data_IF_954886338738
#
_entry.id   IF_954886338738
#
_cell.length_a   1.000
_cell.length_b   1.000
_cell.length_c   1.000
_cell.angle_alpha   90.00
_cell.angle_beta   90.00
_cell.angle_gamma   90.00
#
_symmetry.space_group_name_H-M   'P 1'
#
loop_
_entity.id
_entity.type
_entity.pdbx_description
1 polymer ?
#
# COMPACT_ATOMS: atom_id res chain seq x y z
N UNK A 1 -22.21 6.88 35.53
CA UNK A 1 -22.27 7.28 34.29
C UNK A 1 -23.65 6.31 33.74
N UNK A 2 -25.01 6.93 33.56
CA UNK A 2 -25.69 6.03 32.64
C UNK A 2 -26.08 5.93 31.74
N UNK A 3 -25.32 4.37 30.87
CA UNK A 3 -25.55 4.32 29.85
C UNK A 3 -27.01 3.70 29.05
N UNK A 4 -27.75 4.12 27.96
CA UNK A 4 -28.87 3.42 27.68
C UNK A 4 -28.68 2.48 26.47
N UNK A 5 -28.95 0.87 26.45
CA UNK A 5 -29.14 0.28 25.62
C UNK A 5 -30.40 0.60 24.52
N UNK A 6 -29.93 1.09 23.41
CA UNK A 6 -30.58 1.39 22.16
C UNK A 6 -30.97 -0.03 21.24
N UNK A 7 -30.11 -0.53 21.33
CA UNK A 7 -30.84 -1.60 20.42
C UNK A 7 -29.75 -2.92 20.88
N UNK A 8 -29.72 -4.28 20.01
CA UNK A 8 -28.54 -5.57 19.96
C UNK A 8 -28.69 -5.74 18.77
N UNK A 9 -27.46 -6.84 19.05
CA UNK A 9 -27.05 -7.84 17.77
C UNK A 9 -27.58 -8.72 17.87
N UNK A 10 -28.06 -8.96 16.17
CA UNK A 10 -28.57 -10.30 16.30
C UNK A 10 -27.53 -11.00 14.62
N UNK A 11 -26.63 -12.17 14.95
CA UNK A 11 -25.85 -13.11 14.89
C UNK A 11 -25.53 -13.94 14.71
N UNK A 12 -24.99 -14.91 14.02
CA UNK A 12 -24.72 -16.49 13.99
C UNK A 12 -24.08 -16.89 15.64
N UNK A 13 -22.94 -15.50 15.85
CA UNK A 13 -21.69 -15.72 16.46
C UNK A 13 -22.33 -15.50 17.66
N UNK A 14 -22.56 -16.69 18.71
CA UNK A 14 -22.59 -16.82 20.17
C UNK A 14 -21.61 -16.49 21.29
N UNK A 15 -20.15 -16.66 20.53
CA UNK A 15 -19.33 -16.52 21.47
C UNK A 15 -18.08 -16.13 20.83
N UNK A 16 -17.13 -15.06 21.51
CA UNK A 16 -16.21 -14.28 20.56
C UNK A 16 -15.48 -15.62 19.54
N UNK A 17 -14.80 -15.54 18.25
CA UNK A 17 -14.34 -15.61 17.55
C UNK A 17 -13.55 -14.66 16.76
N UNK A 18 -12.70 -15.17 15.78
CA UNK A 18 -11.50 -13.99 15.45
C UNK A 18 -12.53 -12.92 14.68
N UNK A 19 -12.47 -11.58 15.23
CA UNK A 19 -12.71 -10.19 14.81
C UNK A 19 -12.68 -10.42 13.38
N UNK A 20 -11.38 -10.78 12.37
CA UNK A 20 -11.64 -10.64 10.92
C UNK A 20 -12.54 -11.75 10.08
N UNK A 21 -13.15 -12.89 11.12
CA UNK A 21 -13.91 -14.18 10.70
C UNK A 21 -15.55 -13.43 11.33
N UNK A 22 -15.67 -12.80 12.58
CA UNK A 22 -17.19 -11.91 12.47
C UNK A 22 -16.87 -10.84 11.85
N UNK A 23 -16.43 -10.50 11.27
CA UNK A 23 -16.55 -8.70 10.04
C UNK A 23 -16.88 -9.56 9.20
N UNK A 24 -16.46 -10.79 8.66
CA UNK A 24 -16.66 -11.31 7.48
C UNK A 24 -18.86 -11.87 7.29
N UNK A 25 -19.20 -11.91 8.47
CA UNK A 25 -20.71 -12.13 8.50
C UNK A 25 -21.68 -10.72 8.41
N UNK A 26 -22.77 -10.77 7.57
CA UNK A 26 -23.66 -10.20 7.65
C UNK A 26 -24.39 -10.56 9.25
N UNK A 27 -24.68 -9.36 10.14
CA UNK A 27 -25.03 -9.10 10.95
C UNK A 27 -26.35 -7.84 10.90
N UNK A 28 -27.50 -8.26 12.10
CA UNK A 28 -28.69 -6.91 11.96
C UNK A 28 -28.59 -6.75 12.86
N UNK A 29 -28.81 -5.30 13.01
CA UNK A 29 -28.54 -4.47 14.44
C UNK A 29 -30.00 -3.93 14.56
N UNK A 30 -30.66 -4.65 15.60
CA UNK A 30 -32.46 -4.63 16.38
C UNK A 30 -32.43 -3.15 16.53
N UNK A 31 -32.80 -2.04 16.28
CA UNK A 31 -32.84 -1.25 17.68
C UNK A 31 -34.09 -1.27 18.18
N UNK A 32 -34.42 -0.31 19.12
CA UNK A 32 -35.48 -0.67 19.98
C UNK A 32 -36.35 0.25 19.44
N UNK A 33 -37.87 -0.26 19.78
CA UNK A 33 -39.15 0.40 18.73
C UNK A 33 -39.03 1.93 19.16
N UNK A 34 -39.30 2.48 20.61
CA UNK A 34 -39.08 3.98 21.16
C UNK A 34 -37.73 4.84 20.97
N UNK A 35 -36.66 4.19 19.82
CA UNK A 35 -35.68 4.78 19.53
C UNK A 35 -35.63 4.95 17.54
N UNK A 36 -36.28 4.07 17.07
CA UNK A 36 -36.75 3.69 15.73
C UNK A 36 -36.42 5.19 15.11
N UNK A 37 -37.05 6.35 14.92
CA UNK A 37 -37.19 7.74 15.02
C UNK A 37 -36.03 7.82 14.92
N UNK A 38 -34.99 7.57 15.62
CA UNK A 38 -33.44 8.31 15.37
C UNK A 38 -32.70 7.69 14.31
N UNK A 39 -33.20 7.02 13.45
CA UNK A 39 -32.58 6.54 12.09
C UNK A 39 -33.17 7.12 10.86
N UNK A 40 -33.99 8.07 11.07
CA UNK A 40 -34.13 9.12 9.92
C UNK A 40 -33.23 9.34 9.25
N UNK A 41 -33.48 9.22 7.72
CA UNK A 41 -32.35 9.29 6.96
C UNK A 41 -30.98 9.01 6.71
N UNK A 42 -30.85 7.49 7.63
CA UNK A 42 -29.77 6.56 7.77
C UNK A 42 -29.38 6.32 6.60
N UNK A 43 -30.52 5.95 5.66
CA UNK A 43 -30.09 5.29 4.33
C UNK A 43 -29.34 6.02 3.27
N UNK A 44 -28.74 7.32 3.79
CA UNK A 44 -28.42 8.52 2.90
C UNK A 44 -26.57 8.33 3.60
N UNK A 45 -26.65 7.33 4.21
CA UNK A 45 -24.93 6.84 4.15
C UNK A 45 -24.54 5.44 4.46
N UNK A 46 -23.46 4.86 3.47
CA UNK A 46 -22.99 3.93 2.94
C UNK A 46 -22.12 3.15 4.42
N UNK A 47 -21.35 3.91 5.21
CA UNK A 47 -21.15 4.01 6.44
C UNK A 47 -21.79 4.06 7.54
N UNK A 48 -21.48 3.17 8.33
CA UNK A 48 -21.63 3.88 10.17
C UNK A 48 -21.13 3.78 11.11
N UNK A 49 -20.57 4.27 11.94
CA UNK A 49 -19.76 3.84 13.46
C UNK A 49 -21.06 3.28 14.31
N UNK A 50 -20.90 2.04 14.92
CA UNK A 50 -21.36 1.53 15.69
C UNK A 50 -20.62 1.30 17.01
N UNK A 51 -21.60 1.83 17.98
CA UNK A 51 -20.75 1.75 19.04
C UNK A 51 -21.66 0.95 20.30
N UNK A 52 -20.29 -0.03 21.00
CA UNK A 52 -21.67 -1.22 21.77
C UNK A 52 -20.82 -1.63 22.56
N UNK A 53 -21.69 -1.94 23.90
CA UNK A 53 -21.06 -2.80 24.86
C UNK A 53 -20.87 -4.58 24.86
N UNK A 54 -19.05 -4.52 25.36
CA UNK A 54 -18.49 -5.90 25.01
C UNK A 54 -18.92 -6.32 26.65
N UNK A 55 -20.91 -6.42 26.67
CA UNK A 55 -21.42 -7.40 27.95
C UNK A 55 -21.07 -8.88 27.94
N UNK A 56 -20.28 -9.30 27.47
CA UNK A 56 -19.30 -10.23 27.96
C UNK A 56 -17.49 -10.58 28.44
N UNK A 57 -17.22 -9.26 28.66
CA UNK A 57 -16.09 -8.95 28.82
C UNK A 57 -15.86 -8.46 30.24
N UNK A 58 -15.63 -9.30 31.19
CA UNK A 58 -15.28 -9.40 32.70
C UNK A 58 -14.19 -8.29 33.17
N UNK A 59 -14.03 -7.42 33.98
CA UNK A 59 -12.54 -7.14 34.23
C UNK A 59 -11.70 -6.10 33.33
N UNK A 60 -11.04 -5.93 33.62
CA UNK A 60 -9.89 -5.20 32.47
C UNK A 60 -8.26 -5.48 32.97
N UNK A 61 -7.63 -5.41 31.80
CA UNK A 61 -6.10 -5.80 32.21
C UNK A 61 -5.31 -4.50 31.33
N UNK A 62 -4.73 -3.62 32.17
CA UNK A 62 -4.13 -2.22 32.33
C UNK A 62 -2.98 -2.63 31.12
N UNK A 63 -2.10 -3.66 30.90
CA UNK A 63 -0.58 -4.27 30.02
C UNK A 63 -1.21 -5.32 30.31
N UNK A 64 -1.31 -6.03 28.84
CA UNK A 64 -1.28 -7.38 28.35
C UNK A 64 -1.09 -7.60 27.14
N UNK A 65 -0.28 -9.02 26.83
CA UNK A 65 -0.12 -9.49 25.88
C UNK A 65 -1.67 -9.72 25.17
N UNK A 66 -1.03 -9.36 23.52
CA UNK A 66 -2.62 -9.17 22.95
C UNK A 66 -2.47 -10.43 21.56
N UNK A 67 -3.31 -10.54 20.82
CA UNK A 67 -3.56 -11.53 19.73
C UNK A 67 -2.09 -11.69 19.05
N UNK A 68 -1.94 -10.24 18.67
CA UNK A 68 -0.53 -10.07 17.80
C UNK A 68 -0.17 -8.96 18.35
N UNK A 69 1.61 -8.84 18.20
CA UNK A 69 2.66 -8.00 18.83
C UNK A 69 2.92 -7.54 20.09
N UNK A 70 3.69 -7.24 21.03
CA UNK A 70 4.38 -7.07 21.88
C UNK A 70 3.20 -6.32 23.17
N UNK A 71 3.57 -6.68 24.56
CA UNK A 71 2.98 -5.81 25.02
C UNK A 71 2.76 -4.70 25.05
N UNK A 72 1.59 -4.55 25.76
CA UNK A 72 1.09 -2.93 25.43
C UNK A 72 0.19 -2.65 26.31
N UNK A 73 -0.28 -1.02 26.58
CA UNK A 73 -1.20 -0.66 27.33
C UNK A 73 -2.51 -1.28 26.85
N UNK A 74 -4.18 -0.78 27.69
CA UNK A 74 -5.17 -0.99 26.78
C UNK A 74 -5.65 -0.12 26.14
N UNK A 75 -5.08 0.93 26.31
CA UNK A 75 -5.46 1.85 25.68
C UNK A 75 -4.81 2.87 24.19
N UNK A 76 -3.56 1.38 24.22
CA UNK A 76 -2.78 1.08 22.79
C UNK A 76 -3.22 0.59 22.41
N UNK A 77 -4.61 -0.44 22.24
CA UNK A 77 -5.25 -1.45 21.50
C UNK A 77 -6.57 -1.24 21.41
N UNK A 78 -7.09 -2.63 20.52
CA UNK A 78 -8.53 -2.71 20.57
C UNK A 78 -8.91 -3.79 21.82
N UNK A 79 -8.35 -4.34 22.64
CA UNK A 79 -9.11 -5.16 23.77
C UNK A 79 -10.46 -4.87 23.87
N UNK A 80 -11.24 -5.95 24.25
CA UNK A 80 -12.22 -5.68 24.93
C UNK A 80 -12.11 -5.47 26.35
N UNK A 81 -11.44 -6.11 26.80
CA UNK A 81 -11.11 -6.00 28.59
C UNK A 81 -10.37 -4.70 28.86
N UNK A 82 -11.49 -3.75 28.67
CA UNK A 82 -10.65 -2.05 29.04
C UNK A 82 -11.83 -1.91 30.46
N UNK A 83 -11.12 -0.77 30.40
CA UNK A 83 -12.39 -0.16 31.94
C UNK A 83 -13.42 0.39 31.51
N UNK A 84 -13.80 1.08 30.66
CA UNK A 84 -15.07 1.06 30.37
C UNK A 84 -15.04 0.43 28.99
N UNK A 85 -16.08 -0.69 29.07
CA UNK A 85 -16.03 -2.12 27.58
C UNK A 85 -16.70 -1.57 26.66
N UNK A 86 -16.30 -0.90 26.14
CA UNK A 86 -17.29 0.16 24.71
C UNK A 86 -16.38 -0.20 23.31
N UNK A 87 -17.15 -1.13 22.33
CA UNK A 87 -16.43 -1.46 21.79
C UNK A 87 -16.99 0.12 20.19
N UNK A 88 -15.76 -0.20 19.38
CA UNK A 88 -16.65 0.94 18.31
C UNK A 88 -15.90 0.42 17.01
N UNK A 89 -17.47 0.47 15.80
CA UNK A 89 -16.79 -0.70 14.55
C UNK A 89 -17.48 0.11 13.44
N UNK A 90 -16.31 0.57 12.68
CA UNK A 90 -17.43 1.09 10.79
C UNK A 90 -18.34 0.15 10.66
N UNK A 91 -19.09 0.03 10.26
CA UNK A 91 -19.55 -0.80 9.03
C UNK A 91 -20.44 -0.62 8.13
N UNK A 92 -20.83 -1.30 7.13
CA UNK A 92 -21.41 -0.95 6.04
C UNK A 92 -22.77 -1.56 5.96
N UNK A 93 -23.50 -0.47 5.78
CA UNK A 93 -25.32 -0.45 5.55
C UNK A 93 -25.41 -1.02 4.39
N UNK A 94 -25.84 -2.44 4.73
CA UNK A 94 -26.54 -2.99 3.75
C UNK A 94 -28.30 -2.48 3.34
N UNK A 95 -28.82 -2.35 3.94
CA UNK A 95 -30.01 -2.31 4.17
C UNK A 95 -30.98 -1.84 5.44
N UNK A 96 -32.02 -0.80 5.57
CA UNK A 96 -32.84 -0.62 6.62
C UNK A 96 -33.81 -1.15 6.02
N UNK A 97 -34.76 -2.17 7.33
CA UNK A 97 -36.51 -2.32 7.30
C UNK A 97 -36.53 -1.92 8.81
N UNK A 98 -37.10 -0.87 8.53
CA UNK A 98 -38.33 -0.38 10.13
C UNK A 98 -36.68 -0.14 11.03
N UNK A 99 -36.75 -0.76 12.23
CA UNK A 99 -36.13 -0.47 13.18
C UNK A 99 -34.64 -1.46 12.93
N UNK A 100 -34.82 -2.26 11.89
CA UNK A 100 -33.55 -3.06 11.60
C UNK A 100 -32.49 -3.04 10.56
N UNK A 101 -31.33 -2.43 11.26
CA UNK A 101 -30.49 -2.55 9.95
C UNK A 101 -29.25 -3.29 9.93
N UNK A 102 -29.35 -4.08 8.31
CA UNK A 102 -28.63 -4.95 7.97
C UNK A 102 -27.04 -4.73 7.55
N UNK A 103 -26.14 -4.74 8.09
CA UNK A 103 -24.91 -4.57 8.12
C UNK A 103 -23.65 -5.61 7.85
N UNK A 104 -22.82 -5.11 7.16
CA UNK A 104 -21.35 -5.99 6.93
C UNK A 104 -20.12 -5.18 7.40
N UNK A 105 -18.98 -6.08 8.34
CA UNK A 105 -18.15 -5.86 8.99
C UNK A 105 -18.17 -5.36 10.10
N UNK A 106 -19.14 -5.94 10.90
CA UNK A 106 -19.39 -5.88 12.65
C UNK A 106 -18.35 -6.98 13.09
N UNK A 107 -18.04 -6.40 14.45
CA UNK A 107 -17.02 -7.63 15.47
C UNK A 107 -17.63 -7.56 16.53
N UNK A 108 -18.82 -8.11 16.43
CA UNK A 108 -19.63 -8.02 18.24
C UNK A 108 -21.03 -9.70 17.86
N UNK A 109 -20.88 -10.16 19.10
CA UNK A 109 -21.38 -11.17 19.04
C UNK A 109 -22.72 -11.37 18.94
N UNK A 110 -23.61 -11.81 18.77
CA UNK A 110 -24.77 -12.52 19.12
C UNK A 110 -25.27 -11.52 20.43
N UNK A 111 -26.46 -11.14 20.34
CA UNK A 111 -26.92 -9.98 21.76
C UNK A 111 -26.37 -8.76 22.25
N UNK A 112 -24.77 -8.37 21.61
CA UNK A 112 -24.58 -7.76 22.03
C UNK A 112 -25.19 -6.00 21.81
N UNK A 113 -25.06 -5.44 23.49
CA UNK A 113 -26.27 -3.90 23.48
C UNK A 113 -24.97 -3.12 22.64
N UNK A 114 -26.29 -2.50 21.64
CA UNK A 114 -25.95 -1.16 20.99
C UNK A 114 -26.00 0.23 21.92
N UNK A 115 -25.10 1.09 22.16
CA UNK A 115 -25.09 2.08 23.01
C UNK A 115 -25.42 3.38 21.82
N UNK A 116 -25.11 3.60 20.98
CA UNK A 116 -25.04 4.60 19.85
C UNK A 116 -24.86 4.13 18.14
N UNK A 117 -25.38 5.39 17.71
CA UNK A 117 -24.91 4.66 16.09
C UNK A 117 -24.31 6.50 15.47
N UNK A 118 -23.31 6.15 14.76
CA UNK A 118 -23.59 7.84 14.11
C UNK A 118 -22.55 7.39 12.12
N UNK A 119 -23.20 8.41 11.41
CA UNK A 119 -22.84 8.57 10.05
C UNK A 119 -21.23 8.52 10.09
N UNK A 120 -20.25 7.74 9.44
CA UNK A 120 -19.23 7.83 9.42
C UNK A 120 -19.07 8.66 8.20
N UNK A 121 -18.25 10.31 8.48
CA UNK A 121 -17.50 10.93 7.86
C UNK A 121 -16.06 11.24 7.81
N UNK A 122 -15.70 10.74 6.22
CA UNK A 122 -14.21 10.45 6.00
C UNK A 122 -13.52 11.95 6.51
N UNK A 123 -14.01 12.95 6.29
CA UNK A 123 -13.23 14.52 6.80
C UNK A 123 -12.60 13.98 8.15
N UNK A 124 -13.50 13.92 9.14
CA UNK A 124 -14.16 14.17 10.19
C UNK A 124 -13.57 12.59 11.17
N UNK A 125 -13.71 11.43 10.41
CA UNK A 125 -13.14 10.24 10.91
C UNK A 125 -11.83 9.83 10.65
N UNK A 126 -11.52 9.88 9.58
CA UNK A 126 -10.00 10.22 8.80
C UNK A 126 -9.30 11.06 9.33
N UNK A 127 -8.15 11.47 10.27
CA UNK A 127 -7.46 12.53 10.53
C UNK A 127 -6.56 12.37 9.57
N UNK A 128 -6.38 11.57 8.33
CA UNK A 128 -5.03 11.89 7.51
C UNK A 128 -5.28 13.10 6.87
N UNK A 129 -6.32 13.79 6.40
CA UNK A 129 -6.44 15.22 6.07
C UNK A 129 -5.39 16.22 6.47
N UNK A 130 -5.34 16.24 7.65
CA UNK A 130 -4.70 17.64 7.83
C UNK A 130 -3.16 16.31 8.35
N UNK A 131 -2.86 15.42 8.15
CA UNK A 131 -1.40 14.88 8.37
C UNK A 131 -1.07 14.90 7.24
N UNK A 132 -1.94 14.62 5.78
CA UNK A 132 -1.46 14.04 4.99
C UNK A 132 -0.77 16.02 4.26
N UNK A 133 -1.40 17.33 4.51
CA UNK A 133 -0.98 17.84 4.44
C UNK A 133 0.91 18.55 4.75
N UNK A 134 1.10 17.68 6.00
CA UNK A 134 2.33 17.91 6.45
C UNK A 134 3.31 16.75 5.98
N UNK A 135 2.78 15.61 6.02
CA UNK A 135 3.26 14.29 5.06
C UNK A 135 2.77 13.74 4.09
N UNK A 136 2.60 14.03 2.62
CA UNK A 136 1.77 13.58 1.80
C UNK A 136 1.75 12.34 1.87
N UNK A 137 3.18 11.54 2.44
CA UNK A 137 2.96 10.32 2.50
C UNK A 137 2.30 9.75 4.11
N UNK A 138 2.04 10.06 4.55
CA UNK A 138 1.72 10.07 6.16
C UNK A 138 0.49 8.21 6.03
N UNK A 139 0.03 8.19 4.93
CA UNK A 139 -1.00 6.54 4.70
C UNK A 139 0.09 5.96 4.37
N UNK A 140 0.84 6.01 3.16
CA UNK A 140 2.01 5.00 2.95
C UNK A 140 3.07 4.44 3.92
N UNK A 141 3.63 5.55 4.95
CA UNK A 141 4.29 5.37 5.89
C UNK A 141 3.38 4.60 7.32
N UNK A 142 2.38 4.70 7.25
CA UNK A 142 1.62 3.96 8.52
C UNK A 142 1.74 2.55 8.17
N UNK A 143 0.91 2.65 6.43
CA UNK A 143 0.79 1.03 5.91
C UNK A 143 2.21 0.04 5.94
N UNK A 144 3.42 1.32 5.89
CA UNK A 144 4.58 0.44 5.88
C UNK A 144 5.14 -0.09 7.59
N UNK A 145 4.60 1.04 8.66
CA UNK A 145 4.65 0.74 9.74
C UNK A 145 3.90 -0.38 10.68
N UNK A 146 2.53 -0.76 9.81
CA UNK A 146 1.58 -1.59 10.57
C UNK A 146 1.98 -3.00 9.28
N UNK A 147 2.89 -3.32 8.20
CA UNK A 147 3.14 -4.16 7.17
C UNK A 147 1.50 -4.56 6.58
N UNK A 148 0.96 -3.33 6.62
CA UNK A 148 -0.44 -2.90 5.44
C UNK A 148 -0.10 -3.20 3.98
N UNK A 149 0.49 -4.56 4.12
CA UNK A 149 1.17 -4.82 2.36
C UNK A 149 0.37 -4.86 1.49
N UNK A 150 -1.19 -5.74 1.56
CA UNK A 150 -2.28 -5.60 0.69
C UNK A 150 -3.24 -3.80 0.00
N UNK A 151 -3.29 -3.13 1.45
CA UNK A 151 -3.59 -2.08 0.90
C UNK A 151 -2.32 -1.10 0.10
N UNK A 152 -0.90 -1.43 0.12
CA UNK A 152 0.16 -1.23 -0.26
C UNK A 152 0.08 -1.49 -2.15
N UNK A 153 0.19 -2.54 -2.46
CA UNK A 153 0.19 -3.31 -3.24
C UNK A 153 -1.60 -2.75 -4.41
N UNK A 154 -2.67 -2.67 -3.72
CA UNK A 154 -4.20 -1.83 -3.89
C UNK A 154 -3.57 -0.19 -4.89
N UNK A 155 -2.74 0.42 -3.72
CA UNK A 155 -2.57 1.72 -4.28
C UNK A 155 -1.25 1.97 -5.18
N UNK A 156 -0.73 0.75 -5.09
CA UNK A 156 0.64 0.67 -6.22
C UNK A 156 -0.25 0.40 -7.62
N UNK A 157 -1.33 -0.49 -7.86
CA UNK A 157 -2.12 -1.06 -9.17
C UNK A 157 -2.26 0.28 -9.40
N UNK A 158 -2.64 1.48 -8.67
CA UNK A 158 -3.18 2.60 -9.24
C UNK A 158 -2.62 3.04 -9.99
N UNK A 159 -1.17 3.52 -9.89
CA UNK A 159 -0.05 3.47 -10.31
C UNK A 159 0.05 3.47 -11.93
N UNK A 160 0.73 1.90 -11.51
CA UNK A 160 0.66 0.77 -12.28
C UNK A 160 -0.35 0.54 -13.68
N UNK A 161 -1.50 0.60 -13.22
CA UNK A 161 -2.68 0.08 -13.81
C UNK A 161 -3.15 -1.10 -13.45
N UNK A 162 -2.39 -2.31 -13.40
CA UNK A 162 -2.53 -3.03 -13.61
C UNK A 162 -2.25 -4.25 -11.97
N UNK A 163 -2.49 -5.49 -11.43
CA UNK A 163 -1.71 -6.41 -10.85
C UNK A 163 -0.91 -7.14 -11.57
N UNK A 164 0.14 -7.66 -10.84
CA UNK A 164 1.02 -8.50 -11.46
C UNK A 164 2.20 -8.92 -10.58
N UNK A 165 2.33 -10.29 -10.35
CA UNK A 165 3.61 -10.74 -9.94
C UNK A 165 5.27 -10.06 -8.94
N UNK A 166 5.33 -9.11 -10.52
CA UNK A 166 6.45 -8.03 -9.79
C UNK A 166 6.19 -7.15 -9.45
N UNK A 167 4.81 -6.04 -9.41
CA UNK A 167 5.01 -5.41 -8.65
C UNK A 167 4.50 -5.57 -7.32
N UNK A 168 3.82 -6.55 -7.32
CA UNK A 168 3.60 -7.23 -5.50
C UNK A 168 4.75 -7.61 -5.12
N UNK A 169 6.19 -8.19 -5.86
CA UNK A 169 7.16 -8.14 -5.13
C UNK A 169 7.72 -6.91 -4.68
N UNK A 170 7.68 -5.79 -5.79
CA UNK A 170 8.82 -4.73 -5.31
C UNK A 170 7.58 -4.21 -4.05
N UNK A 171 6.39 -4.06 -4.21
CA UNK A 171 5.89 -3.68 -2.89
C UNK A 171 6.20 -4.31 -1.68
N UNK A 172 6.23 -5.49 -1.48
CA UNK A 172 7.06 -6.67 -0.41
C UNK A 172 8.35 -5.87 -0.22
N UNK A 173 9.12 -5.91 -1.26
CA UNK A 173 10.51 -5.54 -0.66
C UNK A 173 10.46 -4.00 -0.41
N UNK A 174 10.10 -3.47 -0.75
CA UNK A 174 9.60 -1.58 -0.32
C UNK A 174 9.04 -1.48 1.22
N UNK A 175 8.04 -2.59 1.60
CA UNK A 175 7.28 -2.26 2.97
C UNK A 175 8.47 -3.17 3.58
N UNK A 176 9.13 -3.95 3.67
CA UNK A 176 10.02 -4.66 4.55
C UNK A 176 11.17 -4.47 4.82
N UNK A 177 11.61 -4.02 3.56
CA UNK A 177 13.09 -3.11 3.86
C UNK A 177 13.17 -2.13 4.12
N UNK A 178 12.39 -0.90 4.43
CA UNK A 178 11.80 0.57 4.44
C UNK A 178 11.75 0.11 6.35
N UNK A 179 10.56 -0.86 6.66
CA UNK A 179 10.35 -0.93 7.86
C UNK A 179 11.46 -1.64 8.85
N UNK A 180 12.16 -2.26 8.16
CA UNK A 180 13.88 -2.93 8.77
C UNK A 180 14.92 -2.42 9.03
N UNK A 181 14.96 -1.34 8.62
CA UNK A 181 15.67 -0.06 8.23
C UNK A 181 15.33 1.12 9.01
N UNK A 182 14.17 1.16 9.68
CA UNK A 182 13.73 2.05 10.39
C UNK A 182 13.25 3.72 9.46
N UNK A 183 13.64 3.88 8.14
CA UNK A 183 13.32 4.40 7.14
C UNK A 183 11.69 4.93 6.48
N UNK A 184 11.02 5.03 7.24
CA UNK A 184 9.30 4.81 6.82
C UNK A 184 9.28 6.24 7.02
N UNK A 185 9.97 6.86 7.58
CA UNK A 185 10.06 8.54 7.32
C UNK A 185 10.69 8.99 6.64
N UNK A 186 10.20 9.03 5.07
CA UNK A 186 10.81 9.48 3.80
C UNK A 186 9.97 11.00 3.28
N UNK A 187 10.37 11.41 3.41
CA UNK A 187 10.10 13.39 2.67
C UNK A 187 9.85 13.38 1.41
N UNK A 188 10.62 12.82 0.94
CA UNK A 188 11.64 12.38 -0.85
C UNK A 188 12.41 13.76 -0.72
N UNK A 189 13.06 13.69 -0.41
CA UNK A 189 14.11 14.68 -0.80
C UNK A 189 15.80 13.91 -0.76
N UNK A 190 15.74 13.01 -1.38
CA UNK A 190 17.08 12.37 -1.88
C UNK A 190 17.68 11.42 -0.21
N UNK A 191 16.89 11.92 1.55
CA UNK A 191 17.87 11.10 1.93
C UNK A 191 17.23 9.52 2.72
N UNK A 192 16.29 9.14 1.65
CA UNK A 192 16.24 7.49 1.75
C UNK A 192 16.20 7.38 -0.16
N UNK A 193 16.84 6.44 -0.20
CA UNK A 193 17.73 6.30 -1.47
C UNK A 193 17.05 4.46 -1.92
N UNK A 194 16.73 4.15 -2.67
CA UNK A 194 16.86 2.93 -3.68
C UNK A 194 17.16 3.00 -4.51
N UNK A 195 18.52 1.67 -4.64
CA UNK A 195 18.96 1.33 -5.76
C UNK A 195 18.19 0.38 -6.52
N UNK A 196 17.53 0.30 -8.11
CA UNK A 196 16.97 -0.49 -8.58
C UNK A 196 17.60 -1.06 -9.58
N UNK A 197 18.04 -2.38 -9.96
CA UNK A 197 18.78 -3.49 -11.07
C UNK A 197 18.31 -3.61 -12.39
N UNK A 198 16.32 -2.62 -12.35
CA UNK A 198 15.60 -3.80 -13.53
C UNK A 198 14.95 -2.07 -13.46
N UNK A 199 13.99 -2.45 -15.06
CA UNK A 199 13.26 -1.72 -15.48
C UNK A 199 11.98 -1.98 -15.58
N UNK A 200 11.75 -2.99 -15.00
CA UNK A 200 10.29 -3.81 -14.76
C UNK A 200 9.21 -3.20 -13.73
N UNK A 201 8.34 -4.06 -13.59
CA UNK A 201 7.12 -3.48 -12.83
C UNK A 201 7.59 -3.76 -11.58
N UNK A 202 8.16 -4.17 -11.02
CA UNK A 202 8.95 -4.49 -9.98
C UNK A 202 9.42 -2.95 -9.39
N UNK A 203 10.17 -2.19 -10.13
CA UNK A 203 10.32 -0.81 -10.12
C UNK A 203 9.39 0.08 -9.73
N UNK A 204 8.14 -0.38 -10.03
CA UNK A 204 7.07 0.76 -9.98
C UNK A 204 6.65 0.40 -8.51
N UNK A 205 6.62 -0.87 -8.32
CA UNK A 205 6.19 -1.25 -6.39
C UNK A 205 7.29 -0.28 -5.47
N UNK A 206 8.15 -0.53 -5.92
CA UNK A 206 9.79 0.16 -5.27
C UNK A 206 9.16 1.91 -5.33
N UNK A 207 8.76 2.31 -6.41
CA UNK A 207 8.80 3.92 -6.67
C UNK A 207 7.82 4.23 -5.68
N UNK A 208 6.70 3.47 -5.57
CA UNK A 208 5.25 3.33 -4.63
C UNK A 208 5.16 3.94 -3.58
N UNK A 209 5.68 2.65 -3.01
CA UNK A 209 6.09 2.32 -1.79
C UNK A 209 6.81 3.10 -1.29
N UNK A 210 8.55 2.91 -1.66
CA UNK A 210 9.15 3.73 -1.24
C UNK A 210 9.46 5.88 -1.25
N UNK A 211 8.33 5.95 -2.34
CA UNK A 211 8.25 6.94 -2.80
C UNK A 211 9.94 7.63 -3.19
N UNK A 212 10.77 6.80 -3.88
CA UNK A 212 11.98 6.99 -3.91
C UNK A 212 11.73 6.71 -5.34
N UNK A 213 11.80 8.24 -6.35
CA UNK A 213 10.92 8.41 -7.11
C UNK A 213 12.62 8.49 -8.13
N UNK A 214 12.21 8.82 -9.61
CA UNK A 214 13.16 9.18 -11.00
C UNK A 214 13.53 11.13 -10.30
N UNK A 215 11.89 11.84 -10.44
CA UNK A 215 12.07 12.64 -10.48
C UNK A 215 12.27 13.80 -8.72
N UNK A 216 12.22 12.68 -8.05
CA UNK A 216 13.24 13.50 -6.30
C UNK A 216 14.55 12.77 -6.51
N UNK A 217 15.01 12.36 -7.81
CA UNK A 217 16.56 11.67 -7.21
C UNK A 217 16.52 10.45 -6.08
N UNK A 218 15.69 10.16 -5.91
CA UNK A 218 15.89 9.28 -4.56
C UNK A 218 15.95 7.74 -5.12
N UNK A 219 15.45 7.66 -6.53
CA UNK A 219 15.79 6.37 -7.34
C UNK A 219 16.82 6.28 -8.29
N UNK A 220 17.76 5.41 -7.67
CA UNK A 220 18.96 4.99 -8.58
C UNK A 220 18.68 4.11 -9.77
N UNK A 221 18.71 4.13 -11.01
CA UNK A 221 18.61 2.85 -11.82
C UNK A 221 20.23 2.87 -12.22
N UNK A 222 20.45 1.34 -12.10
CA UNK A 222 21.39 0.55 -12.86
C UNK A 222 21.02 -0.22 -13.52
N UNK A 223 20.94 -0.40 -14.91
CA UNK A 223 20.53 -1.20 -16.08
C UNK A 223 21.42 -2.30 -15.83
N UNK A 224 21.06 -3.60 -14.88
CA UNK A 224 21.32 -4.28 -14.96
C UNK A 224 21.09 -6.16 -15.24
N UNK A 225 19.70 -5.74 -15.36
CA UNK A 225 18.86 -6.90 -15.60
C UNK A 225 18.08 -7.75 -14.52
N UNK A 226 18.48 -7.66 -13.12
CA UNK A 226 18.43 -8.15 -11.87
C UNK A 226 17.29 -7.49 -11.48
N UNK A 227 16.34 -8.24 -10.82
CA UNK A 227 14.96 -7.90 -10.10
C UNK A 227 15.53 -8.00 -8.21
N UNK A 228 16.27 -6.62 -8.18
CA UNK A 228 16.90 -6.27 -7.38
C UNK A 228 16.89 -5.11 -7.00
N UNK A 229 17.04 -4.55 -5.46
CA UNK A 229 16.66 -3.70 -4.88
C UNK A 229 17.82 -3.42 -3.80
N UNK A 230 17.91 -1.97 -3.55
CA UNK A 230 19.27 -1.68 -2.49
C UNK A 230 18.50 -0.79 -1.30
N UNK A 231 18.20 -0.47 -0.58
CA UNK A 231 17.25 0.74 0.05
C UNK A 231 18.55 0.66 1.53
N UNK A 232 18.61 2.08 1.84
CA UNK A 232 19.67 2.85 2.51
C UNK A 232 19.09 4.50 2.86
N UNK A 233 19.11 4.98 3.76
CA UNK A 233 19.59 6.43 3.97
C UNK A 233 20.90 7.21 3.63
N UNK A 234 21.28 7.87 2.82
CA UNK A 234 22.31 8.92 2.19
C UNK A 234 22.83 9.46 3.52
N UNK A 235 22.19 9.77 4.47
CA UNK A 235 23.50 10.44 5.63
C UNK A 235 24.10 8.96 6.52
N UNK A 236 23.56 7.56 5.84
CA UNK A 236 24.10 6.24 6.73
C UNK A 236 24.36 5.29 5.58
N UNK A 237 25.27 5.32 4.90
CA UNK A 237 25.03 4.36 3.22
C UNK A 237 25.36 2.74 4.04
N UNK A 238 26.19 2.80 5.06
CA UNK A 238 26.85 1.39 5.57
C UNK A 238 24.95 0.89 5.95
N UNK A 239 24.34 1.23 7.30
CA UNK A 239 23.51 0.48 7.15
C UNK A 239 22.32 0.33 6.50
N UNK A 240 22.41 -0.57 4.66
CA UNK A 240 21.87 -0.79 4.20
C UNK A 240 21.05 -2.33 4.07
N UNK A 241 20.34 -2.36 3.08
CA UNK A 241 19.80 -4.16 2.88
C UNK A 241 19.56 -3.96 1.52
N UNK A 242 19.62 -5.07 0.92
CA UNK A 242 19.95 -5.10 -0.31
C UNK A 242 18.97 -6.70 -0.49
N UNK A 243 17.94 -6.63 -1.11
CA UNK A 243 16.93 -7.71 -1.58
C UNK A 243 16.91 -8.08 -3.04
N UNK A 244 17.20 -9.30 -3.59
CA UNK A 244 17.28 -9.76 -4.75
C UNK A 244 16.27 -10.90 -5.42
N UNK A 245 16.06 -11.35 -5.78
CA UNK A 245 14.92 -13.04 -6.28
C UNK A 245 15.79 -13.78 -6.31
N UNK A 246 15.72 -14.95 -5.30
CA UNK A 246 15.81 -15.97 -4.79
C UNK A 246 15.89 -17.22 -6.34
N UNK A 247 15.24 -17.06 -6.61
CA UNK A 247 14.19 -18.36 -7.69
C UNK A 247 13.67 -17.01 -9.10
N UNK A 248 14.35 -17.16 -10.00
CA UNK A 248 14.01 -16.70 -11.13
C UNK A 248 12.87 -17.34 -11.34
N UNK A 249 12.28 -18.67 -11.76
CA UNK A 249 11.43 -19.47 -12.17
C UNK A 249 10.41 -19.46 -11.47
N UNK A 250 10.24 -19.25 -9.92
CA UNK A 250 9.05 -19.58 -9.49
C UNK A 250 7.94 -19.37 -9.61
N UNK A 251 7.45 -18.65 -10.85
CA UNK A 251 6.24 -18.45 -11.23
C UNK A 251 5.65 -19.81 -12.48
N UNK A 252 6.82 -20.30 -12.86
CA UNK A 252 6.71 -20.99 -13.60
C UNK A 252 6.69 -22.60 -13.14
N UNK A 253 7.14 -22.71 -11.74
CA UNK A 253 7.29 -23.61 -10.86
C UNK A 253 6.00 -24.11 -10.00
N UNK A 254 5.66 -22.70 -9.38
CA UNK A 254 4.91 -22.77 -8.41
C UNK A 254 3.64 -22.49 -9.00
N UNK A 255 3.07 -21.78 -10.31
CA UNK A 255 2.11 -21.94 -11.13
C UNK A 255 2.28 -22.59 -12.35
N UNK A 256 2.15 -23.56 -12.86
CA UNK A 256 2.81 -24.30 -14.15
C UNK A 256 1.49 -23.90 -15.29
N UNK A 257 0.27 -23.86 -14.77
CA UNK A 257 -0.79 -23.33 -15.67
C UNK A 257 -0.30 -22.22 -16.24
N UNK A 258 0.35 -21.30 -15.98
CA UNK A 258 0.59 -19.70 -16.24
C UNK A 258 1.05 -20.12 -17.20
N UNK A 259 1.60 -20.78 -17.76
CA UNK A 259 3.19 -20.86 -18.67
C UNK A 259 2.83 -20.95 -20.01
N UNK A 260 1.51 -21.81 -20.66
CA UNK A 260 1.31 -21.04 -21.86
C UNK A 260 0.45 -20.28 -22.06
N UNK A 261 -0.22 -19.95 -21.18
CA UNK A 261 -1.04 -18.47 -21.54
C UNK A 261 0.07 -17.43 -21.04
N UNK A 262 1.12 -17.14 -20.32
CA UNK A 262 2.22 -16.55 -20.44
C UNK A 262 2.69 -15.92 -21.50
N UNK A 263 3.09 -17.44 -22.32
CA UNK A 263 3.79 -17.38 -23.61
C UNK A 263 3.06 -16.87 -24.83
N UNK A 264 2.12 -17.29 -25.17
CA UNK A 264 1.11 -16.81 -26.02
C UNK A 264 0.60 -15.21 -25.65
N UNK A 265 -0.04 -15.14 -24.70
CA UNK A 265 -0.39 -13.65 -24.23
C UNK A 265 0.46 -12.37 -24.00
N UNK A 266 1.60 -12.45 -23.20
CA UNK A 266 2.84 -11.73 -22.91
C UNK A 266 3.56 -11.63 -23.56
N UNK A 267 4.86 -12.67 -24.39
CA UNK A 267 5.92 -13.02 -24.72
C UNK A 267 5.92 -12.61 -26.69
N UNK A 268 4.54 -13.29 -27.01
CA UNK A 268 4.26 -13.17 -28.28
C UNK A 268 3.30 -12.24 -28.25
N UNK A 269 2.32 -11.59 -27.55
CA UNK A 269 1.85 -10.69 -27.86
C UNK A 269 0.57 -11.26 -28.82
N UNK A 270 -0.32 -12.56 -28.94
CA UNK A 270 -0.62 -13.28 -30.03
C UNK A 270 -1.96 -14.07 -29.15
N UNK A 271 -2.29 -13.34 -27.61
CA UNK A 271 -3.72 -14.26 -26.86
C UNK A 271 -4.74 -13.09 -27.26
N UNK A 272 -6.07 -14.13 -27.63
CA UNK A 272 -7.86 -13.91 -27.53
C UNK A 272 -7.76 -13.11 -26.34
N UNK A 273 -8.75 -12.21 -26.68
CA UNK A 273 -9.47 -11.32 -25.50
C UNK A 273 -9.69 -11.71 -24.23
N UNK A 274 -10.28 -12.87 -24.22
CA UNK A 274 -10.70 -14.46 -23.26
C UNK A 274 -9.79 -14.62 -22.57
N UNK A 275 -8.16 -14.91 -23.14
CA UNK A 275 -6.90 -15.22 -23.06
C UNK A 275 -6.26 -13.94 -21.93
N UNK A 276 -6.23 -13.21 -22.62
CA UNK A 276 -5.40 -11.88 -21.89
C UNK A 276 -6.37 -11.16 -20.69
N UNK A 277 -8.10 -11.20 -20.55
CA UNK A 277 -8.82 -11.51 -19.18
C UNK A 277 -8.53 -12.55 -18.28
N UNK A 278 -8.08 -13.68 -18.92
CA UNK A 278 -7.94 -14.82 -17.60
C UNK A 278 -6.58 -14.68 -17.75
N UNK A 279 -5.58 -14.15 -18.21
CA UNK A 279 -4.18 -13.75 -17.85
C UNK A 279 -4.21 -12.87 -16.76
N UNK A 280 -5.04 -11.70 -16.66
CA UNK A 280 -5.36 -11.02 -15.94
C UNK A 280 -5.63 -11.20 -14.82
N UNK A 281 -6.63 -11.79 -14.45
CA UNK A 281 -7.45 -12.44 -13.22
C UNK A 281 -6.15 -13.31 -12.69
N UNK A 282 -5.62 -14.13 -13.12
CA UNK A 282 -4.49 -15.22 -12.50
C UNK A 282 -3.39 -14.40 -11.73
N UNK A 283 -2.86 -13.44 -12.93
CA UNK A 283 -1.58 -12.37 -12.07
C UNK A 283 -2.22 -11.42 -10.95
N UNK A 284 -3.66 -11.16 -10.88
CA UNK A 284 -4.06 -10.41 -9.58
C UNK A 284 -4.01 -11.53 -8.73
N UNK A 285 -4.87 -12.91 -8.98
CA UNK A 285 -4.71 -13.66 -7.84
C UNK A 285 -3.22 -14.15 -7.31
N UNK A 286 -2.64 -14.56 -8.15
CA UNK A 286 -0.96 -14.35 -8.06
C UNK A 286 0.01 -13.17 -7.14
N UNK A 287 -0.47 -12.23 -7.60
CA UNK A 287 0.03 -10.73 -6.63
C UNK A 287 -0.44 -10.85 -5.63
N UNK A 288 -1.29 -11.29 -5.06
CA UNK A 288 -2.12 -11.05 -4.12
C UNK A 288 -1.86 -12.37 -3.21
N UNK A 289 -1.39 -13.17 -3.57
CA UNK A 289 -0.52 -14.43 -2.93
C UNK A 289 0.53 -14.18 -2.14
N UNK A 290 1.43 -13.61 -3.33
CA UNK A 290 2.85 -13.48 -3.04
C UNK A 290 2.49 -12.28 -1.86
N UNK A 291 1.65 -11.27 -1.89
CA UNK A 291 1.71 -10.24 -0.84
C UNK A 291 1.39 -10.68 0.94
N UNK A 292 0.75 -11.43 1.03
CA UNK A 292 0.70 -12.56 2.19
C UNK A 292 1.80 -13.22 2.72
N UNK A 293 2.72 -13.62 1.93
CA UNK A 293 3.97 -14.52 2.18
C UNK A 293 5.10 -13.61 3.06
N UNK A 294 6.15 -14.35 3.72
CA UNK A 294 7.37 -13.71 4.06
C UNK A 294 8.15 -13.08 3.04
N UNK A 295 9.13 -12.05 3.18
CA UNK A 295 10.00 -11.34 2.22
C UNK A 295 11.01 -12.73 1.49
N UNK A 296 11.69 -13.42 2.35
CA UNK A 296 12.26 -14.28 2.69
C UNK A 296 12.16 -15.47 2.07
N UNK A 297 10.76 -15.75 1.52
CA UNK A 297 10.33 -16.53 0.86
C UNK A 297 10.73 -16.36 -0.61
N UNK A 298 10.57 -15.46 -1.13
CA UNK A 298 10.96 -14.70 -2.40
C UNK A 298 12.24 -13.92 -2.71
N UNK A 299 13.14 -13.52 -1.33
CA UNK A 299 14.33 -12.49 -1.82
C UNK A 299 15.49 -13.24 -0.66
N UNK A 300 16.52 -13.51 -1.67
CA UNK A 300 17.86 -13.48 -0.28
C UNK A 300 18.13 -12.07 -0.09
N UNK A 301 18.25 -11.53 1.14
CA UNK A 301 18.65 -10.26 1.53
C UNK A 301 19.67 -10.08 2.32
N UNK A 302 20.55 -9.59 1.40
CA UNK A 302 22.01 -9.28 2.18
C UNK A 302 21.50 -8.05 2.86
N UNK A 303 22.67 -7.80 4.41
CA UNK A 303 22.77 -6.02 4.71
C UNK A 303 24.08 -5.89 4.52
N UNK A 304 24.44 -4.43 4.98
CA UNK A 304 25.62 -3.46 4.64
C UNK A 304 26.64 -4.10 3.84
N UNK A 305 26.05 -4.06 2.59
CA UNK A 305 26.75 -3.96 1.30
C UNK A 305 27.38 -3.02 0.99
N UNK A 306 28.64 -3.09 0.49
CA UNK A 306 29.46 -2.36 -0.50
C UNK A 306 28.65 -1.62 -1.76
N UNK A 307 28.28 -0.28 -1.31
CA UNK A 307 27.81 0.70 -2.47
C UNK A 307 28.29 1.61 -3.09
N UNK A 308 28.43 2.19 -4.56
CA UNK A 308 28.86 3.41 -4.46
C UNK A 308 27.98 4.30 -4.93
N UNK A 309 27.44 5.37 -4.61
CA UNK A 309 26.39 6.24 -4.56
C UNK A 309 26.92 7.52 -5.38
N UNK A 310 25.81 7.83 -5.95
CA UNK A 310 26.23 9.17 -7.01
C UNK A 310 26.11 10.56 -6.25
N UNK A 311 26.79 11.71 -6.27
CA UNK A 311 26.39 12.59 -5.56
C UNK A 311 24.58 13.09 -5.81
N UNK A 312 24.92 14.37 -4.50
CA UNK A 312 23.74 14.66 -4.69
C UNK A 312 23.82 15.27 -6.09
N UNK A 313 21.83 15.67 -6.22
CA UNK A 313 21.75 16.01 -8.18
C UNK A 313 22.29 17.60 -8.00
N UNK A 314 23.30 18.11 -9.36
CA UNK A 314 23.71 18.99 -9.34
C UNK A 314 22.23 20.06 -9.89
N UNK A 315 22.84 21.16 -9.28
CA UNK A 315 21.99 22.74 -10.07
C UNK A 315 22.54 22.99 -11.08
N UNK A 316 22.05 22.68 -12.03
CA UNK A 316 22.53 23.45 -13.28
C UNK A 316 21.61 24.48 -14.21
N UNK A 317 22.32 25.44 -14.35
CA UNK A 317 22.04 26.78 -15.61
C UNK A 317 20.88 26.08 -15.92
N UNK A 318 20.66 27.27 -16.94
CA UNK A 318 19.30 27.51 -18.33
C UNK A 318 19.86 28.25 -19.61
N UNK A 319 20.15 27.45 -20.44
CA UNK A 319 20.13 28.02 -21.57
C UNK A 319 19.05 27.86 -23.18
N UNK A 320 18.96 28.75 -23.90
CA UNK A 320 17.86 28.31 -24.75
C UNK A 320 18.24 27.93 -25.97
N UNK A 321 17.89 27.12 -27.10
CA UNK A 321 18.23 26.57 -28.19
C UNK A 321 18.03 27.50 -29.26
N UNK A 322 19.20 27.90 -29.97
CA UNK A 322 19.64 28.86 -30.95
C UNK A 322 18.13 28.89 -32.23
N UNK A 323 17.66 27.59 -32.11
CA UNK A 323 16.76 26.98 -33.25
C UNK A 323 15.15 26.90 -32.69
N UNK A 324 14.85 26.41 -32.01
CA UNK A 324 14.04 26.50 -31.79
C UNK A 324 13.03 27.12 -30.83
N UNK A 325 14.24 28.30 -29.91
CA UNK A 325 13.76 28.66 -29.02
C UNK A 325 13.56 28.15 -27.96
N UNK A 326 13.36 26.85 -27.47
CA UNK A 326 13.18 26.48 -26.46
C UNK A 326 14.43 26.52 -25.69
N UNK A 327 13.92 26.37 -23.93
CA UNK A 327 14.56 26.97 -22.51
C UNK A 327 14.70 25.16 -22.34
N UNK A 328 16.08 25.36 -22.07
CA UNK A 328 17.23 23.90 -21.66
C UNK A 328 17.90 24.14 -20.82
N UNK A 329 18.37 22.73 -20.02
CA UNK A 329 19.42 22.90 -18.77
C UNK A 329 20.76 22.84 -19.42
N UNK A 330 21.56 23.55 -19.00
CA UNK A 330 22.92 23.47 -19.45
C UNK A 330 23.96 22.44 -19.49
N UNK A 331 23.47 21.20 -18.76
CA UNK A 331 24.38 20.03 -18.95
C UNK A 331 24.15 19.21 -20.23
N UNK A 332 22.86 19.95 -20.83
CA UNK A 332 22.25 18.75 -21.98
C UNK A 332 22.58 19.52 -23.44
N UNK A 333 23.00 20.94 -23.35
CA UNK A 333 23.73 21.57 -24.37
C UNK A 333 25.07 21.25 -25.36
N UNK A 334 24.51 21.36 -26.66
CA UNK A 334 24.94 21.23 -28.18
C UNK A 334 25.99 22.19 -28.89
N UNK A 335 27.14 22.71 -28.29
CA UNK A 335 27.42 23.71 -28.46
C UNK A 335 27.86 22.91 -30.90
N UNK A 336 27.13 24.09 -31.64
CA UNK A 336 27.84 23.56 -33.40
C UNK A 336 27.76 24.90 -33.98
N UNK A 337 28.54 25.31 -34.63
CA UNK A 337 28.73 26.49 -35.24
C UNK A 337 28.63 28.30 -34.72
N UNK A 338 29.33 28.11 -33.86
CA UNK A 338 29.12 28.97 -32.43
C UNK A 338 27.33 29.45 -32.13
N UNK A 339 26.59 28.43 -32.20
CA UNK A 339 25.16 28.05 -31.21
C UNK A 339 25.14 26.87 -30.37
N UNK A 340 24.31 27.05 -29.54
CA UNK A 340 24.16 26.55 -28.27
C UNK A 340 22.25 25.85 -28.89
N UNK A 341 22.46 24.70 -29.21
CA UNK A 341 21.47 24.07 -29.55
C UNK A 341 20.81 22.97 -29.02
N UNK A 342 19.53 22.74 -28.92
CA UNK A 342 19.49 21.14 -28.06
C UNK A 342 19.77 19.76 -28.73
N UNK A 343 19.58 18.81 -28.11
CA UNK A 343 20.30 17.33 -28.97
C UNK A 343 19.38 17.28 -29.80
N UNK A 344 17.85 17.46 -30.07
CA UNK A 344 17.25 17.19 -31.37
C UNK A 344 17.47 18.32 -32.56
N UNK A 345 17.31 19.42 -31.98
CA UNK A 345 17.86 20.68 -33.36
C UNK A 345 19.22 20.27 -33.82
N UNK A 346 20.24 20.07 -32.94
CA UNK A 346 21.67 19.68 -33.50
C UNK A 346 21.57 17.82 -34.10
N UNK A 347 20.76 17.46 -34.01
CA UNK A 347 20.74 15.68 -34.80
C UNK A 347 21.58 15.22 -33.94
N UNK A 348 21.70 15.71 -32.54
CA UNK A 348 23.22 14.56 -31.83
C UNK A 348 22.65 13.37 -30.98
N UNK A 349 23.32 12.99 -30.78
CA UNK A 349 22.85 11.62 -29.53
C UNK A 349 22.16 11.74 -28.55
N UNK A 350 21.73 11.10 -27.94
CA UNK A 350 20.38 11.32 -26.67
C UNK A 350 20.30 9.77 -26.07
N UNK A 351 20.34 9.72 -24.88
CA UNK A 351 20.06 8.32 -23.91
C UNK A 351 18.49 8.35 -24.07
N UNK A 352 17.47 7.13 -24.47
CA UNK A 352 16.57 7.14 -24.42
C UNK A 352 16.15 5.89 -23.43
N UNK A 353 15.33 6.07 -22.68
CA UNK A 353 15.06 4.88 -21.51
C UNK A 353 13.85 4.03 -22.29
N UNK A 354 13.86 2.71 -22.36
CA UNK A 354 12.60 2.43 -23.55
C UNK A 354 12.53 0.71 -22.93
N UNK A 355 11.66 0.20 -23.11
CA UNK A 355 11.53 -1.75 -23.11
C UNK A 355 12.54 -2.24 -22.91
N UNK A 356 13.42 -2.20 -23.46
CA UNK A 356 14.83 -2.43 -23.97
C UNK A 356 16.04 -2.28 -22.83
N UNK A 357 15.78 -1.07 -22.33
CA UNK A 357 16.63 -0.01 -21.19
C UNK A 357 17.14 1.05 -21.74
N UNK A 358 17.67 1.26 -21.04
CA UNK A 358 18.74 2.74 -21.79
C UNK A 358 20.08 2.49 -22.62
N UNK A 359 19.35 3.19 -24.08
CA UNK A 359 19.83 2.82 -25.52
C UNK A 359 20.42 4.29 -25.34
N UNK A 360 21.68 4.55 -26.71
CA UNK A 360 21.91 5.17 -27.20
C UNK A 360 21.59 5.75 -28.55
N UNK A 361 20.70 6.81 -28.53
CA UNK A 361 20.02 7.24 -30.07
C UNK A 361 21.26 7.77 -31.06
#
# INVERSE_FOLDING_TARGET
MKITEIGKVINKHKYPVDPDEMKKTKSIIKIREEFADGLDKIKNYEYLKIVFYFHKSEDYDLISSRRKGPVRGVFTSRSPKRPSPIGITTVELLKREGNLLYVYGLDAIDQTPIIDIKPYISFMDDPSLSLQKETPRYKINNMINYQNRNELLLKSGELHGHFCPYLALGVMAAADGLNKLGLTNNDGMEDVMAVVETNSCFSDGIQFVGGTTFGNNSLIYRDFGKTAVTFLSRNNPENNMRYYLANNDFIAEDYPETNNLFKKVIAERNGSKEEVEKMKKLWQEIAFSIIEEEAENYFKIEKNINIELPDYAPIFGDNYCSRCGEKLMDSKIVEKNNKILCRDCSENSYFQLDGSGIIKK
#
